data_IF_512317260344
#
_entry.id   IF_512317260344
#
_cell.length_a   1.000
_cell.length_b   1.000
_cell.length_c   1.000
_cell.angle_alpha   90.00
_cell.angle_beta   90.00
_cell.angle_gamma   90.00
#
_symmetry.space_group_name_H-M   'P 1'
#
loop_
_entity.id
_entity.type
_entity.pdbx_description
1 polymer ?
#
# COMPACT_ATOMS: atom_id res chain seq x y z
N UNK A 1 -10.37 -2.17 -17.56
CA UNK A 1 -11.22 -3.15 -17.22
C UNK A 1 -11.21 -2.74 -15.46
N UNK A 2 -12.19 -2.12 -15.02
CA UNK A 2 -13.51 -2.76 -14.12
C UNK A 2 -12.53 -4.01 -13.46
N UNK A 3 -13.35 -4.28 -12.07
CA UNK A 3 -14.34 -3.87 -11.39
C UNK A 3 -13.96 -4.72 -10.32
N UNK A 4 -14.10 -3.75 -8.88
CA UNK A 4 -14.33 -4.35 -7.62
C UNK A 4 -15.28 -3.89 -6.43
N UNK A 5 -16.26 -4.00 -6.27
CA UNK A 5 -17.08 -3.03 -5.43
C UNK A 5 -17.30 -4.32 -3.84
N UNK A 6 -16.80 -3.74 -3.21
CA UNK A 6 -17.25 -4.65 -1.77
C UNK A 6 -18.16 -3.67 -1.21
N UNK A 7 -19.55 -3.98 -1.04
CA UNK A 7 -20.40 -3.45 -0.02
C UNK A 7 -20.68 -3.63 1.26
N UNK A 8 -20.92 -2.16 2.07
CA UNK A 8 -20.84 -2.31 3.78
C UNK A 8 -22.31 -1.44 3.65
N UNK A 9 -23.56 -2.14 4.46
CA UNK A 9 -24.88 -1.62 4.57
C UNK A 9 -24.86 -0.92 5.91
N UNK A 10 -25.29 0.31 5.98
CA UNK A 10 -25.69 0.83 7.42
C UNK A 10 -26.89 1.18 7.09
N UNK A 11 -27.44 0.88 8.00
CA UNK A 11 -28.75 0.65 8.40
C UNK A 11 -29.50 1.98 9.12
N UNK A 12 -29.45 3.11 8.40
CA UNK A 12 -30.35 4.08 8.66
C UNK A 12 -31.35 3.96 8.00
N UNK A 13 -32.91 3.68 8.76
CA UNK A 13 -33.81 3.54 8.18
C UNK A 13 -34.67 3.69 6.77
N UNK A 14 -35.53 3.28 6.20
CA UNK A 14 -36.49 3.99 5.21
C UNK A 14 -35.89 3.90 3.77
N UNK A 15 -36.54 2.52 2.80
CA UNK A 15 -36.36 2.36 1.67
C UNK A 15 -35.13 1.46 1.33
N UNK A 16 -35.31 -0.18 1.10
CA UNK A 16 -35.01 -0.88 0.19
C UNK A 16 -34.33 -0.68 -0.96
N UNK A 17 -33.74 0.29 -1.26
CA UNK A 17 -32.99 0.72 -2.62
C UNK A 17 -31.42 1.05 -2.81
N UNK A 18 -30.44 0.17 -2.59
CA UNK A 18 -28.91 -0.39 -3.23
C UNK A 18 -28.12 0.27 -2.19
N UNK A 19 -27.00 -0.75 -1.95
CA UNK A 19 -25.89 -0.20 -1.41
C UNK A 19 -25.09 1.06 -2.00
N UNK A 20 -25.35 2.03 -1.50
CA UNK A 20 -24.31 2.93 -1.89
C UNK A 20 -23.17 2.70 -1.52
N UNK A 21 -22.20 2.53 -2.22
CA UNK A 21 -21.11 2.10 -2.01
C UNK A 21 -20.37 3.70 -2.05
N UNK A 22 -19.82 4.17 -1.11
CA UNK A 22 -19.10 5.23 -0.58
C UNK A 22 -18.25 5.35 -1.27
N UNK A 23 -16.98 6.18 -2.47
CA UNK A 23 -16.55 6.22 -2.54
C UNK A 23 -14.76 5.98 -1.46
N UNK A 24 -14.27 5.37 -0.69
CA UNK A 24 -13.88 5.28 0.17
C UNK A 24 -12.59 5.99 -0.56
N UNK A 25 -12.16 6.79 -0.14
CA UNK A 25 -10.44 7.72 -0.50
C UNK A 25 -9.84 6.79 0.21
N UNK A 26 -8.36 6.62 -1.18
CA UNK A 26 -7.85 5.68 -0.98
C UNK A 26 -6.88 5.89 0.34
N UNK A 27 -7.72 4.38 1.45
CA UNK A 27 -7.30 4.75 2.74
C UNK A 27 -6.45 3.07 2.70
N UNK A 28 -5.77 3.30 3.85
CA UNK A 28 -4.98 1.92 3.82
C UNK A 28 -5.93 1.51 4.61
N UNK A 29 -5.84 0.10 4.27
CA UNK A 29 -6.09 -1.70 5.18
C UNK A 29 -6.26 -1.01 6.38
N UNK A 30 -5.35 -0.60 7.29
CA UNK A 30 -5.13 -0.62 8.96
C UNK A 30 -5.59 0.70 9.42
N UNK A 31 -6.54 1.51 8.40
CA UNK A 31 -7.08 2.74 8.72
C UNK A 31 -5.73 3.98 9.04
N UNK A 32 -4.53 3.65 9.01
CA UNK A 32 -3.74 4.67 8.63
C UNK A 32 -4.11 5.47 7.82
N UNK A 33 -3.19 6.85 7.80
CA UNK A 33 -3.33 8.11 6.79
C UNK A 33 -2.56 7.48 5.89
N UNK A 34 -3.05 7.90 4.28
CA UNK A 34 -2.29 7.88 2.98
C UNK A 34 -1.36 9.30 3.40
N UNK A 35 -0.05 9.02 3.33
CA UNK A 35 0.96 9.78 3.18
C UNK A 35 1.75 10.25 1.60
N UNK A 36 1.74 11.51 1.16
CA UNK A 36 2.34 12.12 0.04
C UNK A 36 3.54 12.35 0.67
N UNK A 37 4.41 11.44 0.35
CA UNK A 37 6.03 11.73 -0.27
C UNK A 37 6.78 12.62 -1.15
N UNK A 38 7.41 13.65 -0.66
CA UNK A 38 8.40 13.82 -1.68
C UNK A 38 9.34 13.33 -3.15
N UNK A 39 10.03 12.45 -2.65
CA UNK A 39 10.28 11.08 -2.90
C UNK A 39 9.71 9.65 -3.28
N UNK A 40 9.63 8.36 -4.09
CA UNK A 40 9.57 7.69 -4.09
C UNK A 40 10.17 6.92 -3.00
N UNK A 41 9.69 5.87 -1.82
CA UNK A 41 10.74 6.01 -1.31
C UNK A 41 11.43 3.86 -1.59
N UNK A 42 10.76 3.42 -3.06
CA UNK A 42 11.57 2.71 -4.21
C UNK A 42 12.74 3.03 -4.74
N UNK A 43 12.52 4.51 -4.95
CA UNK A 43 13.11 5.48 -5.98
C UNK A 43 15.32 5.43 -5.57
N UNK A 44 15.64 4.52 -6.58
CA UNK A 44 17.19 4.51 -6.08
C UNK A 44 17.11 3.20 -4.95
N UNK A 45 16.58 2.26 -4.72
CA UNK A 45 16.47 0.98 -4.03
C UNK A 45 17.33 0.22 -4.45
N UNK A 46 17.90 -0.55 -4.11
CA UNK A 46 18.45 -1.78 -4.22
C UNK A 46 19.01 -3.17 -3.15
N UNK A 47 18.37 -3.85 -3.33
CA UNK A 47 18.21 -4.71 -2.42
C UNK A 47 19.85 -5.99 -3.09
N UNK A 48 21.03 -5.99 -1.93
CA UNK A 48 22.00 -6.83 -2.31
C UNK A 48 22.10 -7.81 -1.87
N UNK A 49 21.34 -8.56 -0.91
CA UNK A 49 21.22 -9.54 -0.31
C UNK A 49 19.53 -10.04 0.34
N UNK A 50 18.58 -10.97 0.30
CA UNK A 50 19.05 -11.45 -1.38
C UNK A 50 19.03 -10.56 -2.81
N UNK A 51 19.58 -11.20 -3.37
CA UNK A 51 19.33 -10.50 -4.65
C UNK A 51 18.48 -10.86 -5.70
N UNK A 52 17.72 -9.75 -6.26
CA UNK A 52 16.11 -9.97 -7.00
C UNK A 52 15.03 -9.64 -6.00
N UNK A 53 15.32 -9.17 -5.16
CA UNK A 53 14.00 -8.46 -4.57
C UNK A 53 13.25 -7.42 -4.95
N UNK A 54 12.04 -7.21 -5.15
CA UNK A 54 11.12 -5.81 -6.24
C UNK A 54 10.73 -5.39 -4.85
N UNK A 55 11.28 -4.08 -4.93
CA UNK A 55 10.93 -2.77 -3.99
C UNK A 55 9.31 -2.87 -4.04
N UNK A 56 8.53 -2.65 -3.31
CA UNK A 56 7.16 -1.83 -3.23
C UNK A 56 7.33 -0.65 -2.38
N UNK A 57 6.59 0.48 -2.58
CA UNK A 57 6.30 1.68 -2.07
C UNK A 57 4.61 1.29 -1.35
N UNK A 58 5.10 1.61 -0.24
CA UNK A 58 3.96 1.64 1.15
C UNK A 58 3.70 2.87 1.18
N UNK A 59 2.85 3.53 1.45
CA UNK A 59 2.33 5.12 1.65
C UNK A 59 1.73 5.03 2.59
N UNK A 60 1.50 3.95 3.03
CA UNK A 60 0.25 3.84 4.58
C UNK A 60 1.35 3.95 5.54
N UNK A 61 1.04 5.32 6.49
CA UNK A 61 1.63 5.47 7.73
C UNK A 61 2.88 6.03 7.57
N UNK A 62 3.27 6.07 6.56
CA UNK A 62 4.42 7.30 5.96
C UNK A 62 5.12 6.41 4.59
N UNK A 63 6.33 6.93 4.55
CA UNK A 63 7.09 6.68 3.42
C UNK A 63 7.72 5.41 3.58
N UNK A 64 6.96 4.45 3.48
CA UNK A 64 7.79 3.15 3.48
C UNK A 64 8.18 2.25 2.07
N UNK A 65 9.34 1.35 2.64
CA UNK A 65 9.54 0.45 1.20
C UNK A 65 9.41 -0.20 2.08
N UNK A 66 9.05 -1.63 1.03
CA UNK A 66 8.70 -3.14 1.54
C UNK A 66 9.37 -3.87 0.26
N UNK A 67 10.11 -4.88 0.58
CA UNK A 67 10.56 -5.99 -0.15
C UNK A 67 9.97 -7.19 -0.34
N UNK A 68 9.83 -7.01 -1.81
CA UNK A 68 8.82 -8.41 -2.10
C UNK A 68 9.79 -9.43 -3.04
N UNK A 69 9.88 -10.96 -2.49
CA UNK A 69 10.61 -11.80 -3.91
C UNK A 69 9.65 -12.01 -4.71
N UNK A 70 10.09 -13.11 -5.97
CA UNK A 70 9.56 -12.97 -7.66
C UNK A 70 7.82 -13.83 -7.11
N UNK A 71 7.53 -14.49 -5.74
CA UNK A 71 6.48 -15.06 -5.62
C UNK A 71 5.59 -13.71 -5.00
N UNK A 72 5.73 -12.57 -4.83
CA UNK A 72 4.40 -11.72 -4.16
C UNK A 72 4.89 -11.92 -2.74
N UNK A 73 5.56 -12.65 -2.06
CA UNK A 73 5.84 -12.75 -0.47
C UNK A 73 7.44 -11.68 -0.28
N UNK A 74 6.34 -11.06 0.70
CA UNK A 74 7.23 -9.67 1.89
C UNK A 74 8.50 -10.71 2.34
N UNK A 75 9.65 -9.99 1.59
CA UNK A 75 11.09 -10.57 2.07
C UNK A 75 11.73 -9.49 2.78
N UNK A 76 12.53 -10.12 3.65
CA UNK A 76 13.66 -9.23 4.22
C UNK A 76 14.68 -8.85 3.54
N UNK A 77 15.10 -7.46 2.83
CA UNK A 77 16.89 -7.07 2.66
C UNK A 77 17.50 -7.12 3.68
N UNK A 78 18.71 -7.90 4.14
CA UNK A 78 19.64 -7.62 5.04
C UNK A 78 20.76 -6.74 4.52
N UNK A 79 21.16 -6.45 3.04
CA UNK A 79 22.06 -5.44 2.98
C UNK A 79 21.07 -4.88 1.86
N UNK A 80 20.63 -3.09 2.61
CA UNK A 80 19.84 -2.56 1.36
C UNK A 80 20.91 -0.87 1.14
N UNK A 81 21.10 -0.66 0.12
CA UNK A 81 21.75 0.93 0.31
C UNK A 81 20.06 1.69 0.13
N UNK A 82 20.00 2.43 1.90
CA UNK A 82 19.16 3.26 2.18
C UNK A 82 20.20 5.11 1.83
N UNK A 83 20.17 5.26 0.35
CA UNK A 83 20.03 6.74 0.10
C UNK A 83 19.24 7.69 0.90
N UNK A 84 18.81 7.26 2.65
CA UNK A 84 18.20 8.59 3.39
C UNK A 84 17.54 7.58 4.68
N UNK A 85 18.76 7.86 5.58
CA UNK A 85 18.06 8.03 7.12
C UNK A 85 18.97 9.39 7.05
N UNK A 86 17.61 10.22 7.05
CA UNK A 86 18.08 12.18 7.59
C UNK A 86 16.55 12.11 8.08
#
# INVERSE_FOLDING_TARGET
MNTSHIAVFVCLGIFITGCIGIPSRPSCPDGSPLVNCFMDPCSGAICYNPPNLTCRANYCGGCNREWYNRFGVKARCYRDELQGEY
#
